data_IF_022519256736
#
_entry.id   IF_022519256736
#
_cell.length_a   1.000
_cell.length_b   1.000
_cell.length_c   1.000
_cell.angle_alpha   90.00
_cell.angle_beta   90.00
_cell.angle_gamma   90.00
#
_symmetry.space_group_name_H-M   'P 1'
#
loop_
_entity.id
_entity.type
_entity.pdbx_description
1 polymer ?
#
# COMPACT_ATOMS: atom_id res chain seq x y z
N UNK A 1 -25.47 18.66 -25.76
CA UNK A 1 -25.27 17.44 -26.25
C UNK A 1 -24.05 17.06 -27.30
N UNK A 2 -22.95 16.87 -26.78
CA UNK A 2 -22.56 15.68 -25.48
C UNK A 2 -21.12 15.80 -24.98
N UNK A 3 -21.00 16.16 -23.15
CA UNK A 3 -19.26 15.85 -23.24
C UNK A 3 -18.96 14.38 -23.15
N UNK A 4 -18.97 13.42 -23.84
CA UNK A 4 -18.21 12.01 -23.21
C UNK A 4 -17.94 11.49 -23.94
N UNK A 5 -16.34 12.21 -23.61
CA UNK A 5 -15.23 11.42 -24.44
C UNK A 5 -13.98 11.30 -23.25
N UNK A 6 -14.26 11.58 -21.99
CA UNK A 6 -13.01 11.94 -21.10
C UNK A 6 -13.06 10.26 -19.83
N UNK A 7 -13.87 9.86 -19.81
CA UNK A 7 -13.81 8.80 -19.00
C UNK A 7 -13.44 7.25 -19.14
N UNK A 8 -13.81 7.37 -20.26
CA UNK A 8 -12.84 5.58 -21.17
C UNK A 8 -11.17 5.99 -21.08
N UNK A 9 -10.76 7.28 -21.07
CA UNK A 9 -9.15 7.27 -21.16
C UNK A 9 -8.42 7.04 -19.64
N UNK A 10 -9.12 6.95 -18.19
CA UNK A 10 -9.06 6.66 -17.06
C UNK A 10 -8.62 5.28 -17.15
N UNK A 11 -9.93 4.38 -17.36
CA UNK A 11 -9.97 3.46 -17.18
C UNK A 11 -8.82 2.02 -18.21
N UNK A 12 -8.90 2.64 -19.81
CA UNK A 12 -7.49 2.95 -20.47
C UNK A 12 -5.89 2.79 -19.37
N UNK A 13 -5.81 3.53 -18.81
CA UNK A 13 -4.43 3.56 -18.17
C UNK A 13 -4.67 2.73 -17.00
N UNK A 14 -5.43 2.44 -16.53
CA UNK A 14 -5.44 0.65 -15.52
C UNK A 14 -4.95 -0.01 -16.02
N UNK A 15 -5.09 -0.56 -17.46
CA UNK A 15 -4.76 -1.81 -17.57
C UNK A 15 -3.43 -1.54 -18.20
N UNK A 16 -2.22 -0.68 -18.33
CA UNK A 16 -1.25 -0.30 -18.91
C UNK A 16 -0.02 -0.80 -17.52
N UNK A 17 -1.03 -0.81 -16.32
CA UNK A 17 -0.39 -1.55 -14.96
C UNK A 17 0.36 -2.90 -15.22
N UNK A 18 -0.73 -3.56 -15.98
CA UNK A 18 -0.10 -5.29 -15.88
C UNK A 18 1.08 -5.41 -16.75
N UNK A 19 2.12 -4.46 -16.75
CA UNK A 19 3.38 -4.84 -17.50
C UNK A 19 4.86 -4.52 -16.46
N UNK A 20 3.68 -3.70 -15.33
CA UNK A 20 5.15 -3.31 -14.02
C UNK A 20 4.92 -4.92 -13.13
N UNK A 21 6.82 -4.43 -12.57
CA UNK A 21 7.10 -5.29 -12.18
C UNK A 21 6.12 -5.60 -10.45
N UNK A 22 5.39 -6.35 -9.87
CA UNK A 22 5.01 -6.36 -8.95
C UNK A 22 5.19 -5.33 -7.64
N UNK A 23 3.68 -4.48 -7.28
CA UNK A 23 4.17 -3.44 -6.64
C UNK A 23 4.45 -3.87 -5.49
N UNK A 24 5.18 -5.20 -4.97
CA UNK A 24 5.44 -5.92 -3.38
C UNK A 24 7.22 -6.42 -4.05
N UNK A 25 7.63 -6.74 -3.28
CA UNK A 25 8.91 -7.47 -3.35
C UNK A 25 8.63 -8.46 -2.04
N UNK A 26 9.58 -9.61 -1.87
CA UNK A 26 9.42 -10.58 -1.18
C UNK A 26 10.40 -10.29 -0.26
N UNK A 27 9.87 -9.98 1.55
CA UNK A 27 10.49 -10.02 2.86
C UNK A 27 10.82 -11.20 3.13
N UNK A 28 11.95 -11.57 3.21
CA UNK A 28 12.40 -12.57 3.96
C UNK A 28 12.72 -12.47 5.68
N UNK A 29 12.32 -13.19 6.98
CA UNK A 29 12.55 -12.96 7.81
C UNK A 29 12.72 -14.60 8.28
N UNK A 30 14.40 -14.67 8.87
CA UNK A 30 13.82 -16.01 9.11
C UNK A 30 14.96 -16.14 10.50
N UNK A 31 14.99 -16.98 11.34
CA UNK A 31 15.83 -17.37 12.23
C UNK A 31 16.85 -18.61 11.44
N UNK A 32 17.57 -18.58 10.58
CA UNK A 32 18.78 -19.73 10.18
C UNK A 32 20.27 -18.92 10.64
N UNK A 33 20.82 -19.89 10.60
CA UNK A 33 22.43 -19.89 10.59
C UNK A 33 23.33 -19.44 9.73
N UNK A 34 23.19 -18.05 9.54
CA UNK A 34 23.50 -17.72 8.28
C UNK A 34 22.75 -16.63 7.18
N UNK A 35 23.14 -16.31 6.53
CA UNK A 35 22.19 -15.37 5.57
C UNK A 35 22.28 -16.59 4.00
N UNK A 36 20.76 -16.53 4.30
CA UNK A 36 20.19 -17.65 2.78
C UNK A 36 20.05 -17.30 1.67
N UNK A 37 21.00 -17.22 1.06
CA UNK A 37 20.37 -16.46 -0.58
C UNK A 37 20.02 -17.56 -1.63
N UNK A 38 18.37 -17.34 -2.11
CA UNK A 38 18.37 -18.27 -3.27
C UNK A 38 18.25 -17.56 -4.20
N UNK A 39 18.58 -18.50 -5.62
CA UNK A 39 18.30 -17.90 -6.79
C UNK A 39 17.34 -17.68 -7.39
N UNK A 40 18.05 -16.21 -8.59
CA UNK A 40 17.12 -15.71 -9.42
C UNK A 40 15.66 -16.53 -9.90
N UNK A 41 15.51 -17.69 -10.18
CA UNK A 41 14.70 -18.49 -10.68
C UNK A 41 13.96 -18.83 -9.28
N UNK A 42 14.20 -19.17 -8.06
CA UNK A 42 13.65 -19.67 -7.13
C UNK A 42 12.88 -18.44 -6.77
N UNK A 43 13.29 -17.27 -6.65
CA UNK A 43 12.74 -15.73 -6.17
C UNK A 43 11.38 -15.50 -7.04
N UNK A 44 11.80 -15.73 -8.72
CA UNK A 44 10.52 -15.64 -9.16
C UNK A 44 9.67 -16.70 -9.26
N UNK A 45 10.16 -18.19 -9.27
CA UNK A 45 8.93 -19.11 -8.75
C UNK A 45 8.03 -18.44 -7.56
N UNK A 46 8.69 -18.20 -5.93
CA UNK A 46 8.20 -17.63 -5.29
C UNK A 46 7.28 -16.75 -5.34
N UNK A 47 7.52 -15.64 -5.55
CA UNK A 47 6.98 -14.70 -6.63
C UNK A 47 5.37 -14.96 -7.02
N UNK A 48 5.60 -15.75 -7.88
CA UNK A 48 4.63 -16.39 -8.78
C UNK A 48 3.64 -17.15 -7.49
N UNK A 49 4.22 -17.87 -6.80
CA UNK A 49 2.93 -18.21 -5.98
C UNK A 49 1.81 -17.56 -5.07
N UNK A 50 2.65 -16.08 -4.75
CA UNK A 50 2.27 -15.40 -4.10
C UNK A 50 1.01 -14.42 -5.52
N UNK A 51 1.58 -14.00 -6.78
CA UNK A 51 0.59 -14.12 -7.40
C UNK A 51 -0.47 -14.72 -7.55
N UNK A 52 -0.28 -16.25 -7.53
CA UNK A 52 -1.60 -17.03 -7.65
C UNK A 52 -2.42 -17.17 -6.36
N UNK A 53 -1.99 -16.89 -5.36
CA UNK A 53 -2.67 -17.05 -4.47
C UNK A 53 -2.74 -15.31 -3.44
N UNK A 54 -3.67 -14.76 -3.81
CA UNK A 54 -3.56 -13.42 -3.38
C UNK A 54 -3.74 -13.02 -2.08
N UNK A 55 -4.69 -14.51 -1.21
CA UNK A 55 -5.14 -14.37 -0.16
C UNK A 55 -3.78 -14.52 1.10
N UNK A 56 -2.87 -15.15 0.23
CA UNK A 56 -1.63 -15.69 1.31
C UNK A 56 -1.32 -14.52 2.13
N UNK A 57 -1.17 -14.56 3.07
CA UNK A 57 -0.23 -13.29 4.08
C UNK A 57 1.27 -13.83 3.91
N UNK A 58 1.45 -15.08 3.91
CA UNK A 58 3.30 -15.38 4.34
C UNK A 58 3.06 -16.88 4.06
N UNK A 59 4.18 -17.30 4.13
CA UNK A 59 4.41 -19.22 3.62
C UNK A 59 5.81 -19.20 4.84
N UNK A 60 5.90 -20.46 5.38
CA UNK A 60 7.74 -20.86 6.21
C UNK A 60 7.79 -21.69 5.34
N UNK A 61 9.18 -21.71 4.74
CA UNK A 61 10.59 -22.34 3.86
C UNK A 61 10.97 -22.66 4.65
N UNK A 62 11.18 -24.49 5.18
CA UNK A 62 12.02 -25.34 5.81
C UNK A 62 13.12 -25.54 5.03
N UNK A 63 14.28 -24.62 5.97
CA UNK A 63 15.80 -25.35 5.31
C UNK A 63 16.36 -25.87 6.21
N UNK A 64 17.51 -26.48 5.95
CA UNK A 64 18.24 -27.14 6.20
C UNK A 64 19.27 -26.39 7.65
N UNK A 65 19.35 -25.11 7.88
CA UNK A 65 19.64 -24.44 8.36
C UNK A 65 18.70 -22.75 9.33
N UNK A 66 17.27 -23.46 9.40
CA UNK A 66 16.46 -23.31 9.76
C UNK A 66 14.99 -22.51 9.22
N UNK A 67 14.26 -22.10 9.59
CA UNK A 67 13.20 -21.85 9.32
C UNK A 67 13.05 -19.94 8.86
N UNK A 68 12.46 -19.85 7.20
CA UNK A 68 12.63 -18.68 6.44
C UNK A 68 10.98 -17.94 6.77
N UNK A 69 10.23 -17.37 7.35
CA UNK A 69 9.02 -17.00 6.75
C UNK A 69 9.19 -15.99 5.75
N UNK A 70 8.24 -15.96 4.54
CA UNK A 70 8.31 -15.27 3.70
C UNK A 70 6.84 -14.60 3.64
N UNK A 71 7.02 -13.44 3.47
CA UNK A 71 5.95 -12.47 3.00
C UNK A 71 5.93 -11.52 2.07
N UNK A 72 4.74 -10.56 1.42
CA UNK A 72 4.62 -9.69 0.13
C UNK A 72 5.19 -8.37 1.66
N UNK A 73 6.19 -7.44 0.72
CA UNK A 73 6.36 -6.24 1.34
C UNK A 73 6.36 -5.22 0.38
N UNK A 74 5.34 -4.23 0.66
CA UNK A 74 4.92 -3.33 -0.03
C UNK A 74 5.61 -1.93 0.28
N UNK A 75 6.23 -1.76 -0.61
CA UNK A 75 7.19 -0.01 -0.36
C UNK A 75 6.43 0.74 0.12
N UNK A 76 7.42 1.77 1.06
CA UNK A 76 6.47 2.97 1.87
C UNK A 76 5.57 4.03 1.00
N UNK A 77 5.60 3.79 -0.30
CA UNK A 77 5.12 4.87 -0.90
C UNK A 77 3.91 4.23 -1.65
N UNK A 78 3.14 2.82 -1.38
CA UNK A 78 2.40 2.08 -2.14
C UNK A 78 1.44 2.88 -1.20
N UNK A 79 1.10 3.07 0.06
CA UNK A 79 -0.16 3.54 1.00
C UNK A 79 -0.42 4.92 0.01
N UNK A 80 0.62 5.60 0.47
CA UNK A 80 -0.07 6.72 -0.80
C UNK A 80 -0.35 7.10 -2.38
N UNK A 81 0.05 6.04 -2.78
CA UNK A 81 -0.58 5.74 -4.15
C UNK A 81 -1.50 5.41 -3.94
N UNK A 82 -2.46 4.24 -3.61
CA UNK A 82 -3.49 3.84 -2.61
C UNK A 82 -4.80 4.96 -2.38
N UNK A 83 -4.18 5.94 -1.63
CA UNK A 83 -4.85 7.27 -1.09
C UNK A 83 -5.39 7.79 -2.31
N UNK A 84 -4.27 7.96 -2.94
CA UNK A 84 -4.28 8.73 -4.13
C UNK A 84 -5.99 8.33 -5.44
N UNK A 85 -5.60 6.81 -5.52
CA UNK A 85 -6.52 5.96 -6.22
C UNK A 85 -7.91 6.09 -5.61
N UNK A 86 -8.46 6.04 -3.95
CA UNK A 86 -9.34 6.68 -3.28
C UNK A 86 -10.05 7.74 -3.55
N UNK A 87 -9.22 8.48 -3.45
CA UNK A 87 -9.82 10.00 -4.13
C UNK A 87 -9.99 10.11 -5.19
N UNK A 88 -9.38 9.82 -6.20
CA UNK A 88 -9.74 9.58 -7.44
C UNK A 88 -11.05 9.26 -8.05
N UNK A 89 -11.46 7.94 -7.37
CA UNK A 89 -12.58 7.06 -7.80
C UNK A 89 -13.86 7.99 -7.05
N UNK A 90 -13.68 8.25 -5.35
CA UNK A 90 -14.82 8.81 -4.98
C UNK A 90 -15.08 10.09 -5.13
N UNK A 91 -13.90 11.05 -5.63
CA UNK A 91 -15.09 12.22 -6.30
C UNK A 91 -15.15 12.25 -7.60
N UNK A 92 -14.96 10.99 -8.72
CA UNK A 92 -15.24 10.90 -10.02
C UNK A 92 -16.69 10.42 -9.77
N UNK A 93 -17.25 9.21 -9.07
CA UNK A 93 -18.06 8.71 -8.92
C UNK A 93 -19.06 9.05 -7.71
N UNK A 94 -19.77 10.14 -7.72
CA UNK A 94 -20.76 10.83 -6.38
C UNK A 94 -22.02 9.61 -6.23
N UNK A 95 -21.76 8.48 -6.92
CA UNK A 95 -22.80 7.45 -6.91
C UNK A 95 -22.46 6.66 -5.68
N UNK A 96 -20.74 6.40 -5.46
CA UNK A 96 -19.73 5.67 -4.38
C UNK A 96 -19.91 7.12 -3.07
N UNK A 97 -20.37 5.96 -2.35
CA UNK A 97 -20.07 7.44 -0.63
C UNK A 97 -19.58 6.76 -0.01
N UNK A 98 -18.47 5.64 -0.39
CA UNK A 98 -17.14 5.24 0.57
C UNK A 98 -16.98 3.54 0.01
N UNK A 99 -15.80 3.46 0.45
CA UNK A 99 -15.37 1.86 0.29
C UNK A 99 -14.89 1.40 1.59
N UNK A 100 -15.37 0.35 2.30
CA UNK A 100 -15.05 -0.83 3.09
C UNK A 100 -13.94 -1.62 3.07
N UNK A 101 -12.98 -1.68 3.91
CA UNK A 101 -11.50 -2.40 3.79
C UNK A 101 -12.51 -3.32 4.87
N UNK A 102 -12.36 -4.36 5.57
CA UNK A 102 -12.91 -4.97 6.21
C UNK A 102 -11.32 -5.40 6.98
N UNK A 103 -12.38 -5.61 8.22
CA UNK A 103 -11.37 -5.99 9.36
C UNK A 103 -10.61 -7.14 9.23
N UNK A 104 -9.42 -7.50 9.31
CA UNK A 104 -8.49 -7.98 9.51
C UNK A 104 -7.96 -8.58 10.73
N UNK A 105 -7.25 -9.87 11.16
CA UNK A 105 -6.71 -9.72 12.27
C UNK A 105 -5.68 -8.81 13.05
N UNK A 106 -5.08 -7.92 12.40
CA UNK A 106 -4.06 -7.48 12.96
C UNK A 106 -4.79 -5.51 12.36
N UNK A 107 -5.21 -5.72 11.83
CA UNK A 107 -6.63 -4.11 11.67
C UNK A 107 -7.79 -4.14 11.32
N UNK A 108 -8.72 -3.42 12.73
CA UNK A 108 -9.88 -2.63 12.19
C UNK A 108 -10.40 -2.51 10.94
N UNK A 109 -11.94 -3.20 11.00
CA UNK A 109 -12.49 -2.56 9.89
C UNK A 109 -12.12 -0.69 9.23
N UNK A 110 -12.20 -0.28 8.33
CA UNK A 110 -12.16 0.84 7.94
C UNK A 110 -12.94 1.36 6.72
N UNK A 111 -13.53 3.00 6.79
CA UNK A 111 -13.93 3.11 5.70
C UNK A 111 -13.42 4.43 4.89
N UNK A 112 -13.24 4.22 3.95
CA UNK A 112 -12.77 5.61 3.13
C UNK A 112 -13.76 6.26 2.57
N UNK A 113 -13.70 7.47 2.32
CA UNK A 113 -14.90 8.26 2.07
C UNK A 113 -14.14 9.43 1.65
N UNK A 114 -15.35 10.50 0.78
CA UNK A 114 -14.85 11.70 0.18
C UNK A 114 -14.09 12.64 0.97
N UNK A 115 -14.24 12.56 2.26
CA UNK A 115 -13.60 13.75 2.85
C UNK A 115 -12.43 12.93 3.94
N UNK A 116 -12.36 11.57 3.62
CA UNK A 116 -10.84 10.54 4.25
C UNK A 116 -10.69 9.76 3.66
N UNK A 117 -10.30 9.67 2.53
CA UNK A 117 -10.08 8.83 1.46
C UNK A 117 -8.43 8.21 1.44
N UNK A 118 -8.29 7.48 2.91
CA UNK A 118 -7.23 6.67 3.16
C UNK A 118 -7.58 5.57 3.47
N UNK A 119 -6.62 4.79 2.72
CA UNK A 119 -6.40 3.11 3.31
C UNK A 119 -6.45 2.46 4.13
N UNK A 120 -5.54 3.14 5.39
CA UNK A 120 -5.06 3.22 6.27
C UNK A 120 -5.59 4.11 7.33
N UNK A 121 -6.58 4.01 8.68
CA UNK A 121 -6.46 4.60 9.65
C UNK A 121 -5.97 5.39 10.35
N UNK A 122 -4.45 4.80 10.54
CA UNK A 122 -3.03 6.12 11.15
C UNK A 122 -3.04 6.94 10.10
N UNK A 123 -3.54 6.48 8.41
CA UNK A 123 -2.55 7.55 7.62
C UNK A 123 -3.26 8.84 7.70
N UNK A 124 -4.07 8.72 8.41
CA UNK A 124 -4.78 10.40 8.72
C UNK A 124 -3.98 11.21 9.66
N UNK A 125 -3.34 10.35 10.56
CA UNK A 125 -2.68 10.77 12.24
C UNK A 125 -1.15 10.88 11.46
N UNK A 126 -0.47 10.31 10.04
CA UNK A 126 0.83 10.43 9.53
C UNK A 126 0.57 11.71 8.40
N UNK A 127 -0.54 12.04 8.20
CA UNK A 127 -0.72 12.81 6.99
C UNK A 127 -1.26 14.25 7.99
N UNK A 128 -1.71 14.16 8.98
CA UNK A 128 -1.65 14.90 10.34
C UNK A 128 -0.52 15.75 10.49
N UNK A 129 0.32 14.84 10.61
CA UNK A 129 1.75 14.90 11.28
C UNK A 129 2.26 15.80 10.05
N UNK A 130 2.36 15.20 9.10
CA UNK A 130 3.24 15.91 8.12
C UNK A 130 2.52 17.21 7.56
N UNK A 131 1.34 17.41 7.57
CA UNK A 131 0.59 18.65 7.16
C UNK A 131 0.95 19.92 8.44
N UNK A 132 0.93 19.43 9.84
CA UNK A 132 1.77 19.79 10.67
C UNK A 132 2.98 20.65 10.88
N UNK A 133 4.13 19.54 10.02
CA UNK A 133 5.50 19.94 9.55
C UNK A 133 5.71 20.84 8.80
N UNK A 134 4.68 21.24 7.33
CA UNK A 134 4.82 21.91 6.51
C UNK A 134 4.42 23.15 7.07
N UNK A 135 3.49 23.47 8.02
CA UNK A 135 2.90 24.39 8.68
C UNK A 135 4.35 24.98 10.13
N UNK A 136 5.61 24.99 9.76
CA UNK A 136 6.04 25.91 10.30
C UNK A 136 6.18 27.25 10.76
N UNK A 137 5.67 27.01 11.61
CA UNK A 137 5.65 28.86 12.70
C UNK A 137 6.64 28.53 13.21
N UNK A 138 7.52 29.34 13.36
CA UNK A 138 8.90 29.04 14.05
C UNK A 138 8.17 29.52 15.31
N UNK A 139 8.46 29.06 16.58
CA UNK A 139 7.85 30.03 17.90
C UNK A 139 8.55 31.07 18.05
N UNK A 140 7.90 32.30 17.73
CA UNK A 140 8.42 33.44 18.47
C UNK A 140 9.07 33.82 19.47
N UNK A 141 10.90 33.78 19.24
CA UNK A 141 11.30 33.70 20.97
C UNK A 141 10.70 35.09 21.56
N UNK A 142 10.34 34.75 22.76
CA UNK A 142 10.21 36.04 24.10
C UNK A 142 11.66 36.67 24.03
N UNK A 143 11.40 37.95 24.12
CA UNK A 143 12.49 38.72 24.37
C UNK A 143 12.21 38.91 25.91
N UNK A 144 13.04 38.42 26.74
CA UNK A 144 12.62 38.47 27.88
C UNK A 144 14.37 39.49 28.11
N UNK A 145 13.91 40.37 29.30
CA UNK A 145 15.00 42.13 29.11
C UNK A 145 16.35 41.91 30.20
#
# INVERSE_FOLDING_TARGET
>A
MSGQADDRVVIGKLNEIRTRRPPWQLLMVGNTDGMIAFSAETNNALMRIFDLLPHLGGVTIKTTSGDLSLSRDFPGNYVNEVDALLAGILNSEPEITGIVFPATGTRPEHMATVEDPHLLPEAKELAAAEAANETGEPPRARDEK
#
